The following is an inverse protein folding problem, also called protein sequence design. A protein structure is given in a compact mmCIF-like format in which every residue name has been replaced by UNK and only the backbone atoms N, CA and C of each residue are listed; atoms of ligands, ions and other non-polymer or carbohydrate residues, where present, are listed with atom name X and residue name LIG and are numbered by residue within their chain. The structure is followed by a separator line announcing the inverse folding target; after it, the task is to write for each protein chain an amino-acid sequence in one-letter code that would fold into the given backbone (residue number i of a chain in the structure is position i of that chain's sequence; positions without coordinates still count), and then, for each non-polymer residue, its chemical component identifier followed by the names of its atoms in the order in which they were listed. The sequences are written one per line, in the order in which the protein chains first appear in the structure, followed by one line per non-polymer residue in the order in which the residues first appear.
data_IF_627520123576
#
_entry.id   IF_627520123576
#
_cell.length_a   1.000
_cell.length_b   1.000
_cell.length_c   1.000
_cell.angle_alpha   90.00
_cell.angle_beta   90.00
_cell.angle_gamma   90.00
#
_symmetry.space_group_name_H-M   'P 1'
#
loop_
_entity.id
_entity.type
_entity.pdbx_description
1 polymer ?
#
# COMPACT_ATOMS: atom_id res chain seq x y z
N UNK A 1 -46.75 -31.26 -11.82
CA UNK A 1 -46.91 -30.74 -10.30
C UNK A 1 -47.09 -32.39 -9.15
N UNK A 2 -46.43 -31.97 -8.52
CA UNK A 2 -45.70 -32.94 -7.29
C UNK A 2 -46.88 -33.06 -6.41
N UNK A 3 -46.48 -34.55 -5.95
CA UNK A 3 -47.75 -34.41 -4.34
C UNK A 3 -46.45 -35.07 -3.89
N UNK A 4 -46.11 -34.96 -2.54
CA UNK A 4 -45.33 -35.71 -1.49
C UNK A 4 -45.49 -36.98 -0.74
N UNK A 5 -45.11 -37.45 -0.22
CA UNK A 5 -44.45 -37.32 1.00
C UNK A 5 -43.41 -38.03 1.54
N UNK A 6 -43.15 -38.18 2.71
CA UNK A 6 -42.47 -39.10 3.61
C UNK A 6 -41.03 -38.93 4.15
N UNK A 7 -40.18 -38.51 5.12
CA UNK A 7 -39.33 -37.95 5.69
C UNK A 7 -39.58 -38.91 6.84
N UNK A 8 -38.69 -40.19 6.64
CA UNK A 8 -38.14 -40.56 7.94
C UNK A 8 -36.34 -41.42 7.10
N UNK A 9 -35.18 -41.00 8.41
CA UNK A 9 -34.19 -41.24 7.55
C UNK A 9 -33.85 -42.69 8.31
N UNK A 10 -33.05 -43.25 7.23
CA UNK A 10 -32.56 -44.42 7.54
C UNK A 10 -30.14 -44.59 8.04
N UNK A 11 -29.89 -45.38 8.67
CA UNK A 11 -29.07 -45.15 8.73
C UNK A 11 -27.67 -46.16 8.00
N UNK A 12 -26.74 -45.68 8.30
CA UNK A 12 -25.35 -46.19 8.36
C UNK A 12 -24.24 -45.67 8.55
N UNK A 13 -23.59 -45.13 9.49
CA UNK A 13 -22.64 -46.14 10.22
C UNK A 13 -21.15 -45.94 9.57
N UNK A 14 -20.25 -45.06 10.08
CA UNK A 14 -18.72 -46.14 10.15
C UNK A 14 -17.60 -45.02 10.61
N UNK A 15 -17.19 -44.84 11.85
CA UNK A 15 -15.71 -44.74 12.24
C UNK A 15 -14.82 -43.93 11.75
N UNK A 16 -13.97 -42.72 12.40
CA UNK A 16 -13.71 -43.09 13.82
C UNK A 16 -12.71 -42.40 14.33
N UNK A 17 -12.46 -42.48 15.75
CA UNK A 17 -10.67 -42.59 16.05
C UNK A 17 -10.11 -40.68 15.76
N UNK A 18 -9.84 -39.68 16.95
CA UNK A 18 -9.26 -39.62 18.09
C UNK A 18 -8.23 -39.03 17.16
N UNK A 19 -7.33 -37.86 17.53
CA UNK A 19 -6.88 -37.32 19.18
C UNK A 19 -6.87 -35.67 18.95
N UNK A 20 -6.88 -35.40 20.03
CA UNK A 20 -7.09 -33.86 20.48
C UNK A 20 -5.53 -34.42 21.73
N UNK A 21 -4.45 -33.37 21.33
CA UNK A 21 -3.34 -33.75 22.35
C UNK A 21 -3.18 -32.11 23.52
N UNK A 22 -3.85 -32.00 24.63
CA UNK A 22 -3.52 -31.11 25.56
C UNK A 22 -2.50 -31.82 26.66
N UNK A 23 -1.15 -31.01 26.81
CA UNK A 23 -0.62 -31.35 28.14
C UNK A 23 0.05 -29.79 28.31
N UNK A 24 -0.76 -28.47 29.08
CA UNK A 24 -0.42 -28.47 30.80
C UNK A 24 1.09 -28.42 31.27
N UNK A 25 0.77 -27.03 31.58
CA UNK A 25 2.40 -26.64 31.84
C UNK A 25 2.60 -26.86 33.56
N UNK A 26 3.63 -26.35 34.43
CA UNK A 26 4.39 -26.77 35.76
C UNK A 26 5.18 -24.97 35.88
N UNK A 27 4.67 -24.41 36.70
CA UNK A 27 5.59 -23.66 37.20
C UNK A 27 6.07 -24.28 38.87
N UNK A 28 7.37 -23.93 38.90
CA UNK A 28 7.94 -23.39 40.46
C UNK A 28 9.23 -23.19 40.61
N UNK A 29 9.36 -21.64 41.07
CA UNK A 29 11.43 -21.69 41.47
C UNK A 29 12.09 -22.30 42.09
N UNK A 30 13.61 -21.62 41.56
CA UNK A 30 14.51 -21.10 42.26
C UNK A 30 15.61 -20.39 41.98
N UNK A 31 16.00 -19.39 42.30
CA UNK A 31 17.37 -19.04 42.42
C UNK A 31 18.40 -19.32 41.47
N UNK A 32 18.71 -17.86 40.92
CA UNK A 32 20.08 -17.19 41.76
C UNK A 32 21.18 -18.32 40.92
N UNK A 33 21.51 -17.40 39.52
CA UNK A 33 22.99 -18.26 38.58
C UNK A 33 23.43 -17.25 37.69
N UNK A 34 23.99 -16.13 38.04
CA UNK A 34 24.91 -15.36 37.22
C UNK A 34 26.11 -15.79 36.21
N UNK A 35 25.82 -15.87 34.77
CA UNK A 35 27.05 -16.77 33.83
C UNK A 35 26.15 -16.33 32.15
N UNK A 36 26.98 -15.94 31.59
CA UNK A 36 26.66 -15.77 30.54
C UNK A 36 26.59 -16.93 29.60
N UNK A 37 25.31 -16.32 28.93
CA UNK A 37 25.38 -17.42 27.84
C UNK A 37 25.83 -16.88 26.66
N UNK A 38 27.05 -17.15 26.04
CA UNK A 38 27.73 -16.92 24.81
C UNK A 38 26.60 -17.18 23.10
N UNK A 39 25.70 -16.15 23.17
CA UNK A 39 25.29 -15.95 21.61
C UNK A 39 26.94 -16.29 20.63
N UNK A 40 27.21 -17.23 20.34
CA UNK A 40 27.44 -17.43 19.05
C UNK A 40 26.59 -16.87 17.85
N UNK A 41 27.12 -15.70 17.08
CA UNK A 41 26.65 -15.93 16.05
C UNK A 41 27.60 -15.14 14.60
N UNK A 42 28.38 -16.32 13.95
CA UNK A 42 29.13 -16.20 13.02
C UNK A 42 28.94 -15.22 11.83
N UNK A 43 29.46 -14.17 11.77
CA UNK A 43 29.31 -13.50 10.60
C UNK A 43 30.25 -11.95 10.58
N UNK A 44 31.37 -12.27 10.14
CA UNK A 44 32.28 -11.07 9.78
C UNK A 44 33.16 -10.32 10.82
N UNK A 45 34.49 -11.03 10.41
CA UNK A 45 36.03 -10.69 10.75
C UNK A 45 36.07 -9.08 10.71
N UNK A 46 35.04 -8.03 11.23
CA UNK A 46 35.77 -6.60 11.48
C UNK A 46 36.42 -6.88 12.68
N UNK A 47 38.40 -6.69 11.89
CA UNK A 47 39.14 -6.99 13.16
C UNK A 47 39.11 -6.64 14.62
N UNK A 48 39.40 -7.77 15.53
CA UNK A 48 39.42 -6.76 17.12
C UNK A 48 39.48 -5.47 17.26
N UNK A 49 41.00 -4.80 16.32
CA UNK A 49 41.44 -4.11 16.32
C UNK A 49 40.12 -2.59 16.02
N UNK A 50 39.29 -3.00 15.18
CA UNK A 50 38.82 -2.07 14.08
C UNK A 50 37.36 -1.91 15.48
N UNK A 51 36.79 -2.72 15.83
CA UNK A 51 35.90 -2.59 16.77
C UNK A 51 36.47 -1.74 17.94
N UNK A 52 37.87 -2.10 18.62
CA UNK A 52 38.37 -1.31 19.65
C UNK A 52 38.43 0.39 19.33
N UNK A 53 38.73 0.62 18.21
CA UNK A 53 39.02 1.52 17.22
C UNK A 53 37.50 2.45 17.62
N UNK A 54 36.35 1.91 16.98
CA UNK A 54 34.98 2.21 17.00
C UNK A 54 35.16 2.35 18.39
N UNK A 55 34.92 1.55 19.24
CA UNK A 55 34.33 1.94 20.79
C UNK A 55 34.76 3.08 21.83
N UNK A 56 36.30 3.31 21.08
CA UNK A 56 37.60 3.96 21.47
C UNK A 56 36.61 5.40 21.08
N UNK A 57 36.59 5.84 19.82
CA UNK A 57 35.99 6.41 19.16
C UNK A 57 34.75 7.39 19.89
N UNK A 58 33.75 6.16 19.87
CA UNK A 58 32.68 6.75 20.92
C UNK A 58 32.63 6.95 22.15
N UNK A 59 33.75 6.84 22.61
CA UNK A 59 34.04 6.60 24.43
C UNK A 59 34.54 8.22 24.14
N UNK A 60 35.19 8.48 23.00
CA UNK A 60 36.38 10.08 23.54
C UNK A 60 35.34 10.96 22.89
N UNK A 61 34.08 10.37 22.03
CA UNK A 61 32.85 11.63 21.42
C UNK A 61 32.04 11.80 22.77
N UNK A 62 31.44 10.90 23.14
CA UNK A 62 31.23 11.23 24.40
C UNK A 62 31.34 11.93 25.44
N UNK A 63 33.02 11.87 25.69
CA UNK A 63 33.47 12.59 26.43
C UNK A 63 33.81 13.93 26.44
N UNK A 64 34.19 14.16 25.09
CA UNK A 64 34.02 15.47 24.72
C UNK A 64 32.68 16.52 24.88
N UNK A 65 31.92 15.53 24.22
CA UNK A 65 30.27 16.16 24.26
C UNK A 65 29.84 16.39 25.70
N UNK A 66 30.27 15.56 26.80
CA UNK A 66 30.32 15.87 28.59
C UNK A 66 30.76 17.21 28.54
N UNK A 67 31.74 17.46 28.17
CA UNK A 67 33.43 18.73 28.44
C UNK A 67 32.80 20.05 27.91
N UNK A 68 31.79 19.93 26.34
CA UNK A 68 31.72 21.33 25.58
C UNK A 68 29.96 21.33 25.97
N UNK A 69 29.32 20.74 26.07
CA UNK A 69 27.84 21.21 26.30
C UNK A 69 26.85 21.38 25.40
N UNK A 70 27.36 21.15 24.35
CA UNK A 70 26.70 22.10 22.91
C UNK A 70 27.72 21.88 21.51
N UNK A 71 27.37 20.85 20.26
CA UNK A 71 28.03 21.22 19.29
C UNK A 71 28.27 23.13 18.87
N UNK A 72 28.76 23.36 18.55
CA UNK A 72 28.83 24.43 17.45
C UNK A 72 28.10 23.95 16.53
N UNK A 73 27.17 24.81 16.31
CA UNK A 73 26.34 24.50 14.68
C UNK A 73 27.09 25.23 14.15
N UNK A 74 27.92 24.50 13.13
CA UNK A 74 28.33 24.94 11.71
C UNK A 74 27.08 24.91 10.40
N UNK A 75 27.54 26.14 10.17
CA UNK A 75 26.33 26.51 8.50
C UNK A 75 26.87 25.18 7.56
N UNK A 76 25.79 24.57 7.11
CA UNK A 76 26.29 23.37 5.98
C UNK A 76 27.25 23.92 5.12
N UNK A 77 28.25 23.20 5.17
CA UNK A 77 29.24 23.59 3.94
C UNK A 77 29.04 22.31 3.14
N UNK A 78 28.54 23.21 1.92
CA UNK A 78 28.92 22.10 0.78
C UNK A 78 29.64 21.61 0.36
N UNK A 79 30.10 19.84 0.65
CA UNK A 79 31.09 19.16 0.50
C UNK A 79 31.25 19.11 -1.36
N UNK A 80 31.85 19.41 -2.31
CA UNK A 80 31.87 18.97 -3.97
C UNK A 80 31.87 17.49 -4.04
N UNK A 81 30.38 17.14 -4.37
CA UNK A 81 30.76 16.31 -5.06
C UNK A 81 30.69 16.01 -6.37
N UNK A 82 30.88 15.21 -7.13
CA UNK A 82 31.14 15.10 -8.50
C UNK A 82 29.87 15.32 -9.29
N UNK A 83 28.71 15.79 -8.67
CA UNK A 83 27.34 16.00 -9.39
C UNK A 83 26.92 17.52 -9.36
N UNK A 84 28.28 18.26 -8.92
CA UNK A 84 27.91 19.65 -8.49
C UNK A 84 27.99 20.67 -10.05
N UNK A 85 27.61 20.10 -11.10
CA UNK A 85 27.24 20.31 -12.14
C UNK A 85 25.82 20.34 -12.85
N UNK A 86 24.90 20.82 -11.38
CA UNK A 86 23.57 21.27 -11.62
C UNK A 86 23.15 22.55 -12.85
N UNK A 87 24.16 22.88 -13.25
CA UNK A 87 24.05 23.78 -14.40
C UNK A 87 23.88 22.28 -15.29
N UNK A 88 23.16 21.20 -15.91
CA UNK A 88 22.19 20.79 -16.75
C UNK A 88 22.26 21.64 -17.86
N UNK A 89 22.66 22.58 -18.69
CA UNK A 89 22.56 22.89 -19.91
C UNK A 89 21.38 21.59 -20.60
N UNK A 90 19.98 21.87 -20.26
CA UNK A 90 19.07 20.94 -20.47
C UNK A 90 19.52 20.70 -22.20
N UNK A 91 19.84 19.39 -22.50
CA UNK A 91 20.29 18.78 -24.06
C UNK A 91 18.80 19.80 -24.85
N UNK A 92 18.36 20.57 -25.05
CA UNK A 92 17.46 20.98 -26.33
C UNK A 92 17.17 19.29 -26.35
N UNK A 93 15.80 19.30 -25.35
CA UNK A 93 15.18 17.81 -25.76
C UNK A 93 14.81 17.69 -27.12
N UNK A 94 15.26 16.81 -28.16
CA UNK A 94 15.06 16.55 -29.20
C UNK A 94 13.29 16.80 -29.02
N UNK A 95 12.60 17.74 -29.96
CA UNK A 95 11.44 17.51 -29.83
C UNK A 95 10.46 16.29 -30.10
N UNK A 96 9.04 15.95 -28.94
CA UNK A 96 8.90 14.62 -28.97
C UNK A 96 8.87 14.24 -30.39
N UNK A 97 9.27 13.44 -30.53
CA UNK A 97 9.27 12.14 -31.54
C UNK A 97 8.57 11.74 -30.20
N UNK A 98 7.67 11.27 -31.09
CA UNK A 98 6.30 10.24 -29.74
C UNK A 98 7.19 9.21 -29.51
N UNK A 99 7.27 9.27 -28.69
CA UNK A 99 7.99 7.62 -27.78
C UNK A 99 6.81 6.67 -28.36
N UNK A 100 7.57 5.92 -28.70
CA UNK A 100 6.60 5.06 -29.38
C UNK A 100 6.26 4.26 -27.69
N UNK A 101 4.75 3.92 -27.27
CA UNK A 101 4.53 3.60 -26.30
C UNK A 101 5.13 2.09 -25.41
N UNK A 102 5.71 2.24 -24.36
CA UNK A 102 6.43 1.05 -23.68
C UNK A 102 5.57 -0.36 -24.11
N UNK A 103 4.24 -0.47 -24.18
CA UNK A 103 3.83 -1.54 -24.56
C UNK A 103 2.83 -0.80 -25.80
N UNK A 104 2.09 -1.77 -26.52
CA UNK A 104 1.30 -1.62 -27.43
C UNK A 104 -0.36 -1.44 -26.53
N UNK A 105 -0.74 -0.05 -26.56
CA UNK A 105 -2.02 -0.26 -25.87
C UNK A 105 -2.98 -0.02 -26.60
N UNK A 106 -3.88 -0.67 -26.93
CA UNK A 106 -4.80 -0.55 -28.12
C UNK A 106 -6.30 -0.24 -27.43
N UNK A 107 -6.63 -1.44 -26.66
CA UNK A 107 -7.92 -0.81 -26.10
C UNK A 107 -7.92 -0.88 -24.06
N UNK A 108 -8.30 -0.44 -23.19
CA UNK A 108 -8.20 -0.43 -21.79
C UNK A 108 -9.81 -0.34 -21.38
N UNK A 109 -10.18 -0.97 -21.11
CA UNK A 109 -11.51 -1.54 -19.87
C UNK A 109 -11.61 -1.97 -18.59
N UNK A 110 -11.77 -0.21 -17.85
CA UNK A 110 -12.16 -0.48 -16.33
C UNK A 110 -13.34 -1.52 -16.22
N UNK A 111 -12.80 -2.66 -15.34
CA UNK A 111 -14.01 -3.20 -14.31
C UNK A 111 -14.48 -2.49 -13.35
N UNK A 112 -15.89 -2.57 -13.75
CA UNK A 112 -16.81 -1.89 -12.70
C UNK A 112 -17.26 -3.01 -11.27
N UNK A 113 -17.40 -2.76 -10.17
CA UNK A 113 -17.66 -3.24 -9.14
C UNK A 113 -18.60 -4.66 -9.72
N UNK A 114 -19.67 -4.32 -9.93
CA UNK A 114 -20.61 -5.55 -10.38
C UNK A 114 -20.29 -6.66 -11.28
N UNK A 115 -19.30 -5.97 -12.47
CA UNK A 115 -18.30 -7.22 -13.10
C UNK A 115 -17.21 -8.05 -12.73
N UNK A 116 -17.51 -7.40 -11.06
CA UNK A 116 -15.85 -8.59 -10.81
C UNK A 116 -16.01 -9.93 -10.57
N UNK A 117 -17.33 -10.17 -10.21
CA UNK A 117 -17.61 -11.64 -10.49
C UNK A 117 -16.94 -12.32 -11.82
N UNK A 118 -17.22 -11.76 -13.00
CA UNK A 118 -17.62 -12.21 -14.30
C UNK A 118 -16.18 -11.82 -14.51
N UNK A 119 -14.74 -10.81 -13.92
CA UNK A 119 -13.67 -11.17 -14.10
C UNK A 119 -12.71 -11.77 -13.78
N UNK A 120 -13.31 -12.30 -12.40
CA UNK A 120 -12.69 -13.50 -11.49
C UNK A 120 -13.03 -14.79 -12.11
N UNK A 121 -14.29 -15.19 -12.64
CA UNK A 121 -14.62 -16.20 -13.27
C UNK A 121 -13.66 -16.26 -14.93
N UNK A 122 -13.72 -15.22 -15.91
CA UNK A 122 -13.24 -15.51 -16.97
C UNK A 122 -11.35 -15.60 -16.85
N UNK A 123 -10.41 -15.00 -15.95
CA UNK A 123 -9.89 -14.82 -15.46
C UNK A 123 -9.17 -15.71 -14.05
N UNK A 124 -9.97 -17.06 -14.06
CA UNK A 124 -9.35 -17.98 -12.71
C UNK A 124 -8.22 -18.40 -12.63
N UNK A 125 -7.69 -18.42 -14.01
CA UNK A 125 -6.15 -19.54 -14.11
C UNK A 125 -5.22 -18.39 -13.96
N UNK A 126 -5.39 -17.14 -14.10
CA UNK A 126 -4.35 -16.31 -14.63
C UNK A 126 -3.53 -15.97 -13.29
N UNK A 127 -2.31 -16.73 -13.36
CA UNK A 127 -1.44 -16.71 -12.54
C UNK A 127 -0.29 -15.16 -12.47
N UNK A 128 -0.59 -14.74 -10.90
CA UNK A 128 -0.56 -13.08 -10.98
C UNK A 128 1.39 -12.61 -10.69
N UNK A 129 1.94 -11.81 -11.26
CA UNK A 129 2.96 -11.44 -11.22
C UNK A 129 2.91 -9.54 -11.26
N UNK A 130 3.95 -9.48 -9.98
CA UNK A 130 3.50 -8.27 -9.77
C UNK A 130 5.02 -7.66 -9.75
N UNK A 131 5.33 -5.83 -9.93
CA UNK A 131 6.51 -5.87 -10.29
C UNK A 131 7.11 -5.53 -8.55
N UNK A 132 8.31 -5.92 -8.56
CA UNK A 132 9.21 -5.81 -7.42
C UNK A 132 9.90 -4.46 -7.22
N UNK A 133 10.33 -3.94 -6.14
CA UNK A 133 10.91 -2.90 -5.87
C UNK A 133 12.66 -2.62 -7.32
N UNK A 134 12.51 -1.54 -7.37
CA UNK A 134 13.08 -1.52 -8.61
C UNK A 134 14.10 -0.28 -8.51
N UNK A 135 15.31 -0.05 -8.74
CA UNK A 135 16.03 0.80 -8.35
C UNK A 135 15.62 2.52 -9.02
N UNK A 136 14.96 2.69 -10.42
CA UNK A 136 14.76 3.59 -10.91
C UNK A 136 12.94 3.60 -10.43
N UNK A 137 13.68 5.08 -9.73
CA UNK A 137 11.82 5.23 -8.96
C UNK A 137 11.19 6.07 -10.15
N UNK A 138 9.84 5.74 -10.60
CA UNK A 138 9.02 6.83 -11.91
C UNK A 138 8.36 8.09 -10.93
N UNK A 139 7.60 8.87 -11.19
CA UNK A 139 6.13 9.48 -10.78
C UNK A 139 5.45 8.51 -9.89
N UNK A 140 5.03 7.39 -10.99
CA UNK A 140 4.22 6.39 -10.03
C UNK A 140 4.44 5.76 -8.48
N UNK A 141 5.98 5.95 -8.47
CA UNK A 141 6.63 5.14 -7.40
C UNK A 141 6.52 6.10 -6.22
N UNK A 142 6.87 7.38 -6.65
CA UNK A 142 7.49 8.37 -5.48
C UNK A 142 6.01 9.37 -5.12
N UNK A 143 5.18 9.50 -5.85
CA UNK A 143 3.80 9.92 -5.82
C UNK A 143 3.14 9.48 -4.71
N UNK A 144 2.64 10.24 -3.55
CA UNK A 144 1.18 9.83 -2.26
C UNK A 144 0.66 9.09 -3.11
N UNK A 145 0.19 7.71 -2.44
CA UNK A 145 -1.19 7.21 -3.00
C UNK A 145 -2.41 7.91 -2.46
N UNK A 146 -2.70 8.93 -1.62
CA UNK A 146 -4.24 9.42 -1.76
C UNK A 146 -4.08 10.46 -3.08
N UNK A 147 -3.11 10.79 -3.78
CA UNK A 147 -3.00 11.50 -4.31
C UNK A 147 -3.07 11.05 -5.99
N UNK A 148 -2.23 9.68 -6.07
CA UNK A 148 -2.80 9.05 -7.26
C UNK A 148 -4.15 7.93 -7.38
N UNK A 149 -4.77 7.85 -5.78
CA UNK A 149 -6.01 7.45 -5.52
C UNK A 149 -7.13 8.48 -6.60
N UNK A 150 -6.92 9.87 -5.81
CA UNK A 150 -7.89 10.72 -6.68
C UNK A 150 -7.50 11.08 -8.00
N UNK A 151 -6.48 10.39 -8.76
CA UNK A 151 -6.21 10.71 -10.27
C UNK A 151 -6.60 9.66 -10.89
N UNK A 152 -6.59 8.33 -10.13
CA UNK A 152 -7.30 7.26 -10.72
C UNK A 152 -8.68 7.88 -10.30
N UNK A 153 -9.28 8.13 -9.83
CA UNK A 153 -10.78 8.44 -9.45
C UNK A 153 -11.27 9.28 -10.98
N UNK A 154 -10.28 10.17 -10.89
CA UNK A 154 -11.02 10.99 -12.29
C UNK A 154 -11.02 10.58 -13.97
N UNK A 155 -9.89 9.64 -14.00
CA UNK A 155 -9.50 9.43 -15.34
C UNK A 155 -10.58 7.54 -15.55
N UNK A 156 -10.46 7.00 -14.28
CA UNK A 156 -11.24 5.82 -14.32
C UNK A 156 -12.64 5.37 -13.52
N UNK A 157 -12.67 6.40 -12.52
CA UNK A 157 -13.91 6.41 -11.94
C UNK A 157 -13.90 5.66 -10.72
N UNK A 158 -14.91 4.78 -9.97
CA UNK A 158 -14.53 3.99 -9.00
C UNK A 158 -13.94 2.30 -9.07
N UNK A 159 -13.29 2.41 -7.72
CA UNK A 159 -12.73 1.11 -7.89
C UNK A 159 -13.02 0.03 -8.15
N UNK A 160 -12.98 -1.10 -8.63
CA UNK A 160 -13.47 -2.40 -8.88
C UNK A 160 -13.75 -2.83 -6.97
N UNK A 161 -13.21 -2.61 -6.25
CA UNK A 161 -13.10 -2.86 -4.98
C UNK A 161 -12.13 -2.13 -3.98
N UNK A 162 -13.11 -2.29 -2.91
CA UNK A 162 -12.37 -0.98 -1.61
C UNK A 162 -12.76 -2.30 -0.46
N UNK A 163 -12.10 -1.91 0.84
CA UNK A 163 -12.39 -2.39 1.76
C UNK A 163 -13.63 -2.35 2.59
N UNK A 164 -14.38 -1.47 1.62
CA UNK A 164 -15.78 -1.70 2.42
C UNK A 164 -16.99 -2.34 1.44
N UNK A 165 -15.88 -2.93 0.15
CA UNK A 165 -16.56 -4.01 -0.38
C UNK A 165 -16.18 -5.62 -0.19
N UNK A 166 -15.92 -5.98 1.22
CA UNK A 166 -15.38 -6.98 1.78
C UNK A 166 -15.83 -7.23 3.66
N UNK A 167 -16.06 -8.62 3.83
CA UNK A 167 -16.42 -8.43 5.12
C UNK A 167 -15.15 -8.05 6.04
N UNK A 168 -15.73 -7.29 7.27
CA UNK A 168 -14.54 -6.91 8.09
C UNK A 168 -14.31 -7.77 9.12
N UNK A 169 -14.82 -8.52 9.37
CA UNK A 169 -15.15 -9.64 10.34
C UNK A 169 -13.62 -10.57 10.08
N UNK A 170 -13.26 -10.31 8.62
CA UNK A 170 -11.87 -10.72 8.30
C UNK A 170 -10.98 -10.37 9.13
N UNK A 171 -9.73 -11.01 8.90
CA UNK A 171 -8.49 -10.31 9.07
C UNK A 171 -8.19 -9.33 7.76
N UNK A 172 -8.04 -8.20 8.57
CA UNK A 172 -7.54 -7.11 7.29
C UNK A 172 -6.02 -6.63 6.80
N UNK A 173 -5.16 -7.62 7.19
CA UNK A 173 -4.10 -7.75 7.59
C UNK A 173 -3.60 -7.95 5.92
N UNK A 174 -2.53 -7.12 5.42
CA UNK A 174 -2.30 -7.60 3.99
C UNK A 174 -2.84 -7.06 2.56
N UNK A 175 -4.77 -6.63 3.21
CA UNK A 175 -5.76 -6.42 2.05
C UNK A 175 -5.38 -4.85 1.26
N UNK A 176 -5.47 -5.27 0.24
CA UNK A 176 -5.16 -3.89 -0.38
C UNK A 176 -6.29 -3.21 -0.17
N UNK A 177 -6.46 -1.46 0.14
CA UNK A 177 -7.03 -0.94 0.71
C UNK A 177 -8.32 -0.29 -0.65
N UNK A 178 -7.45 -0.15 -2.12
CA UNK A 178 -8.26 -0.58 -2.91
C UNK A 178 -7.89 -1.05 -3.96
N UNK A 179 -8.72 -1.32 -5.28
CA UNK A 179 -8.12 -2.06 -6.34
C UNK A 179 -8.81 -1.74 -7.27
N UNK A 180 -8.05 -1.16 -8.74
CA UNK A 180 -8.35 -1.42 -9.87
C UNK A 180 -8.43 -2.66 -11.07
N UNK A 181 -9.53 -2.92 -11.42
CA UNK A 181 -9.18 -3.64 -12.10
C UNK A 181 -9.37 -3.36 -13.82
N UNK A 182 -8.51 -4.26 -14.53
CA UNK A 182 -8.18 -3.88 -15.78
C UNK A 182 -8.27 -5.09 -16.94
N UNK A 183 -8.98 -4.84 -18.08
CA UNK A 183 -8.82 -5.89 -18.75
C UNK A 183 -8.15 -4.91 -20.18
N UNK A 184 -6.79 -5.13 -20.59
CA UNK A 184 -5.69 -4.39 -21.57
C UNK A 184 -6.33 -5.52 -22.92
N UNK A 185 -6.53 -4.96 -24.04
CA UNK A 185 -6.35 -5.47 -25.16
C UNK A 185 -7.40 -6.39 -25.22
N UNK A 186 -8.72 -6.82 -24.26
CA UNK A 186 -9.41 -7.30 -24.44
C UNK A 186 -9.07 -8.71 -23.82
N UNK A 187 -7.90 -9.38 -23.58
CA UNK A 187 -7.51 -10.44 -23.06
C UNK A 187 -6.27 -10.30 -21.87
N UNK A 188 -5.28 -9.40 -21.15
CA UNK A 188 -5.15 -8.89 -20.75
C UNK A 188 -5.68 -8.65 -19.06
N UNK A 189 -5.25 -9.14 -17.95
CA UNK A 189 -6.09 -9.00 -16.90
C UNK A 189 -5.09 -8.66 -15.79
N UNK A 190 -5.42 -6.84 -15.55
CA UNK A 190 -4.38 -6.10 -14.92
C UNK A 190 -4.92 -5.67 -13.34
N UNK A 191 -4.19 -5.23 -12.62
CA UNK A 191 -4.61 -5.04 -11.01
C UNK A 191 -3.81 -3.95 -11.11
N UNK A 192 -4.39 -3.07 -10.25
CA UNK A 192 -3.78 -1.46 -9.89
C UNK A 192 -4.22 -1.50 -8.37
N UNK A 193 -3.18 -1.40 -7.37
CA UNK A 193 -3.74 -1.46 -5.86
C UNK A 193 -3.11 -0.95 -4.71
N UNK A 194 -3.61 -0.55 -4.15
CA UNK A 194 -2.66 -0.03 -2.79
C UNK A 194 -2.98 -0.94 -1.57
N UNK A 195 -1.38 -1.67 -1.37
CA UNK A 195 -0.97 -2.06 -0.09
C UNK A 195 -0.59 -1.35 0.92
N UNK A 196 -0.06 -0.14 0.89
CA UNK A 196 0.43 1.02 1.70
C UNK A 196 -0.32 1.97 2.64
N UNK A 197 -1.55 2.04 1.87
CA UNK A 197 -2.61 3.18 2.47
C UNK A 197 -2.17 4.69 2.16
N UNK A 198 -3.04 5.80 3.13
CA UNK A 198 -2.77 7.43 2.76
C UNK A 198 -1.66 7.26 3.10
N UNK A 199 -0.73 6.80 4.05
CA UNK A 199 0.30 7.42 4.39
C UNK A 199 1.52 6.76 3.45
N UNK A 200 1.21 6.15 2.49
CA UNK A 200 1.85 4.86 1.42
C UNK A 200 2.71 6.23 0.46
N UNK A 201 3.41 5.60 -0.17
CA UNK A 201 3.47 5.86 -2.00
C UNK A 201 3.36 5.05 -3.04
N UNK A 202 2.49 5.02 -4.12
CA UNK A 202 2.72 4.53 -5.03
C UNK A 202 2.00 3.50 -5.30
N UNK A 203 1.68 2.71 -5.98
CA UNK A 203 0.42 1.69 -6.47
C UNK A 203 1.54 0.23 -6.49
N UNK A 204 0.69 -0.67 -6.53
CA UNK A 204 1.24 -2.41 -6.92
C UNK A 204 0.35 -2.27 -8.18
N UNK A 205 1.35 -2.71 -9.23
CA UNK A 205 0.22 -3.22 -10.85
C UNK A 205 1.18 -4.85 -10.65
N UNK A 206 -0.29 -5.55 -10.57
CA UNK A 206 -0.14 -6.99 -11.08
C UNK A 206 -0.88 -7.29 -12.66
N UNK A 207 -0.17 -8.35 -13.17
CA UNK A 207 -0.75 -8.57 -14.74
C UNK A 207 -0.69 -10.69 -14.62
N UNK A 208 -0.88 -11.06 -15.63
CA UNK A 208 -1.30 -12.56 -15.41
C UNK A 208 0.57 -12.80 -16.05
N UNK A 209 0.89 -13.40 -15.50
CA UNK A 209 2.66 -13.69 -15.47
C UNK A 209 3.43 -13.88 -17.02
N UNK A 210 2.97 -13.93 -18.08
CA UNK A 210 3.25 -14.22 -19.19
C UNK A 210 3.29 -13.07 -19.41
N UNK A 211 3.17 -11.59 -18.90
CA UNK A 211 3.44 -10.61 -19.31
C UNK A 211 4.05 -10.13 -18.29
N UNK A 212 4.95 -10.73 -17.12
CA UNK A 212 6.20 -10.44 -16.45
C UNK A 212 7.08 -9.39 -17.17
N UNK A 213 7.83 -10.01 -18.51
CA UNK A 213 8.59 -9.23 -18.52
C UNK A 213 8.26 -7.55 -19.29
N UNK A 214 6.98 -7.65 -19.47
CA UNK A 214 6.58 -6.51 -20.53
C UNK A 214 5.84 -5.30 -18.73
N UNK A 215 5.66 -5.73 -17.83
CA UNK A 215 5.15 -5.16 -17.04
C UNK A 215 5.84 -4.04 -16.60
N UNK A 216 6.75 -3.49 -16.58
CA UNK A 216 7.17 -2.15 -16.52
C UNK A 216 6.22 -1.27 -17.14
N UNK A 217 6.73 -1.77 -18.88
CA UNK A 217 5.92 -1.17 -20.18
C UNK A 217 4.15 -0.83 -19.77
N UNK A 218 3.87 -2.11 -19.51
CA UNK A 218 2.57 -2.07 -19.12
C UNK A 218 1.53 -1.19 -18.03
N UNK A 219 2.24 -1.04 -16.67
CA UNK A 219 2.05 -0.24 -15.81
C UNK A 219 2.38 1.16 -16.54
N UNK A 220 3.43 1.69 -17.08
CA UNK A 220 3.69 2.79 -17.72
C UNK A 220 3.33 3.34 -18.64
N UNK A 221 2.30 2.79 -19.54
CA UNK A 221 1.76 3.37 -20.79
C UNK A 221 0.57 3.21 -20.06
N UNK A 222 -0.14 1.96 -19.10
CA UNK A 222 -1.72 1.87 -18.93
C UNK A 222 -1.64 3.60 -17.60
N UNK A 223 -0.83 3.71 -17.02
CA UNK A 223 -1.24 4.79 -15.61
C UNK A 223 -0.24 5.94 -16.66
N UNK A 224 0.13 6.15 -17.71
CA UNK A 224 0.89 7.33 -18.10
C UNK A 224 -0.77 8.56 -17.69
N UNK A 225 -1.96 8.24 -18.29
CA UNK A 225 -2.51 9.27 -18.00
C UNK A 225 -2.78 9.99 -16.68
N UNK A 226 -2.34 9.21 -15.63
CA UNK A 226 -2.15 10.03 -13.95
C UNK A 226 -1.29 10.77 -13.91
N UNK A 227 -0.06 11.35 -14.74
CA UNK A 227 0.55 12.64 -14.69
C UNK A 227 -0.21 13.76 -14.86
N UNK A 228 -0.89 14.07 -15.96
CA UNK A 228 -1.65 14.99 -16.31
C UNK A 228 -2.90 15.18 -15.64
N UNK A 229 -3.58 14.08 -15.39
CA UNK A 229 -4.83 13.73 -15.09
C UNK A 229 -5.14 15.05 -13.12
N UNK A 230 -6.31 15.79 -13.19
CA UNK A 230 -6.50 16.49 -12.09
C UNK A 230 -7.39 15.77 -11.26
N UNK A 231 -7.31 15.61 -9.80
CA UNK A 231 -7.63 14.93 -8.16
C UNK A 231 -9.38 15.25 -8.52
N UNK A 232 -9.77 14.18 -8.68
CA UNK A 232 -11.25 13.73 -8.33
C UNK A 232 -11.87 13.58 -7.34
N UNK A 233 -12.76 14.31 -6.22
CA UNK A 233 -13.14 13.70 -4.98
C UNK A 233 -13.51 12.43 -5.11
N UNK A 234 -13.07 11.81 -3.84
CA UNK A 234 -13.37 10.35 -3.34
C UNK A 234 -12.89 10.24 -1.90
N UNK A 235 -14.06 9.28 -1.18
CA UNK A 235 -13.96 8.72 0.23
C UNK A 235 -13.71 7.28 0.66
N UNK A 236 -12.57 6.46 1.38
CA UNK A 236 -12.67 5.56 1.16
C UNK A 236 -12.86 4.82 2.67
N UNK A 237 -12.40 4.15 3.07
CA UNK A 237 -12.01 3.61 4.57
C UNK A 237 -10.87 2.74 4.67
N UNK A 238 -9.87 3.51 5.38
CA UNK A 238 -8.19 2.25 5.82
C UNK A 238 -8.77 2.49 7.24
N UNK A 239 -7.60 0.90 7.25
CA UNK A 239 -7.74 0.11 8.55
C UNK A 239 -6.30 0.29 8.75
N UNK A 240 -5.91 1.28 9.77
CA UNK A 240 -4.04 1.01 10.13
C UNK A 240 -3.79 -0.13 11.25
N UNK A 241 -3.57 -1.06 10.71
CA UNK A 241 -2.96 -2.18 11.08
C UNK A 241 -2.29 -2.07 12.40
N UNK A 242 -1.75 -0.91 12.50
CA UNK A 242 -0.47 -0.67 13.73
C UNK A 242 -0.60 0.08 14.54
N UNK A 243 -1.86 1.17 14.45
CA UNK A 243 -2.80 1.50 15.42
C UNK A 243 -4.11 1.10 15.94
N UNK A 244 -4.40 -0.10 15.30
CA UNK A 244 -5.46 -0.85 15.02
C UNK A 244 -6.86 0.06 15.07
N UNK A 245 -6.55 1.05 14.02
CA UNK A 245 -7.96 2.04 14.16
C UNK A 245 -8.51 2.27 12.85
N UNK A 246 -9.61 2.32 12.92
CA UNK A 246 -10.28 3.41 11.75
C UNK A 246 -10.32 4.62 11.15
N UNK A 247 -9.94 4.87 10.14
CA UNK A 247 -10.27 6.11 9.57
C UNK A 247 -11.21 5.97 8.27
N UNK A 248 -11.44 7.46 7.93
CA UNK A 248 -12.17 8.07 7.14
C UNK A 248 -11.03 8.64 6.28
N UNK A 249 -10.90 8.16 4.87
CA UNK A 249 -9.29 9.02 3.95
C UNK A 249 -10.52 9.59 2.59
N UNK A 250 -9.45 10.22 2.18
CA UNK A 250 -10.12 10.93 0.59
C UNK A 250 -9.43 12.16 0.33
N UNK A 251 -10.16 12.76 -0.59
CA UNK A 251 -10.12 14.12 -1.45
C UNK A 251 -11.15 15.06 -1.13
N UNK A 252 -11.66 15.83 -0.95
CA UNK A 252 -13.10 16.61 -0.67
C UNK A 252 -13.11 17.80 -1.90
N UNK A 253 -11.79 17.48 -2.81
CA UNK A 253 -12.22 18.66 -4.03
C UNK A 253 -11.15 20.13 -3.80
N UNK A 254 -10.75 19.67 -2.37
CA UNK A 254 -9.92 21.06 -2.25
C UNK A 254 -8.96 20.54 -1.61
N UNK A 255 -8.96 19.49 -0.30
CA UNK A 255 -7.93 19.32 0.43
C UNK A 255 -7.72 17.41 0.83
N UNK A 256 -6.57 16.81 1.23
CA UNK A 256 -6.75 15.22 1.21
C UNK A 256 -7.14 15.38 3.10
N UNK A 257 -7.79 14.39 3.37
CA UNK A 257 -8.42 14.17 4.75
C UNK A 257 -8.37 12.84 4.97
N UNK A 258 -7.50 12.76 6.53
CA UNK A 258 -7.49 11.75 7.25
C UNK A 258 -7.91 11.56 8.77
N UNK A 259 -9.56 11.47 8.90
CA UNK A 259 -10.02 11.18 10.34
C UNK A 259 -10.79 9.97 10.75
N UNK A 260 -10.26 9.98 12.02
CA UNK A 260 -10.62 8.68 13.06
C UNK A 260 -11.86 8.07 12.92
N UNK A 261 -12.33 7.24 13.35
CA UNK A 261 -14.13 7.37 12.97
C UNK A 261 -14.04 5.63 13.89
N UNK A 262 -14.75 5.27 14.15
CA UNK A 262 -15.41 4.13 15.28
C UNK A 262 -15.70 2.99 14.24
N UNK A 263 -15.47 1.80 14.71
CA UNK A 263 -15.68 0.39 13.91
C UNK A 263 -17.25 0.37 13.63
N UNK A 264 -17.89 1.18 14.75
CA UNK A 264 -19.81 1.30 14.62
C UNK A 264 -20.12 2.53 13.49
N UNK A 265 -19.15 3.01 12.69
CA UNK A 265 -19.41 4.25 11.64
C UNK A 265 -19.62 3.37 10.60
N UNK A 266 -19.17 2.24 10.13
CA UNK A 266 -18.70 1.17 8.92
C UNK A 266 -19.57 0.61 9.40
N UNK A 267 -21.00 0.32 7.69
CA UNK A 267 -21.72 -0.58 7.33
C UNK A 267 -20.90 -1.40 6.54
N UNK A 268 -20.87 -2.65 6.50
CA UNK A 268 -20.08 -3.77 5.35
C UNK A 268 -21.29 -3.64 4.30
N UNK A 269 -20.58 -3.72 2.89
CA UNK A 269 -20.85 -3.84 1.62
C UNK A 269 -21.34 -2.30 1.30
N UNK A 270 -21.25 -1.37 2.42
CA UNK A 270 -21.53 0.19 1.86
C UNK A 270 -20.27 1.12 1.79
N UNK A 271 -19.93 1.50 0.67
CA UNK A 271 -19.05 2.42 0.56
C UNK A 271 -19.21 3.86 1.03
N UNK A 272 -18.45 4.80 1.67
CA UNK A 272 -18.83 5.86 2.33
C UNK A 272 -18.66 6.87 0.82
N UNK A 273 -19.99 8.07 1.75
CA UNK A 273 -19.89 8.85 0.63
C UNK A 273 -19.51 10.03 1.35
N UNK A 274 -19.44 11.33 0.06
CA UNK A 274 -18.83 12.61 0.69
C UNK A 274 -20.38 13.46 0.44
N UNK A 275 -20.37 14.03 1.51
CA UNK A 275 -21.76 15.23 1.37
C UNK A 275 -21.00 16.34 0.98
N UNK A 276 -21.49 16.37 -0.15
CA UNK A 276 -20.80 17.18 -1.16
C UNK A 276 -21.73 19.07 -0.52
N UNK A 277 -22.53 18.96 -0.38
CA UNK A 277 -23.79 19.48 0.23
C UNK A 277 -23.64 20.54 0.97
N UNK A 278 -22.67 20.11 2.30
CA UNK A 278 -22.33 21.05 3.36
C UNK A 278 -20.96 21.89 3.48
N UNK A 279 -20.14 21.55 2.35
CA UNK A 279 -19.32 22.36 2.08
C UNK A 279 -19.69 23.59 1.50
N UNK A 280 -20.32 23.68 0.82
CA UNK A 280 -20.82 25.37 0.38
C UNK A 280 -21.85 26.24 0.93
N UNK A 281 -22.25 26.13 2.17
CA UNK A 281 -22.98 26.58 3.31
C UNK A 281 -21.87 27.39 4.11
N UNK A 282 -20.98 26.79 4.37
CA UNK A 282 -19.98 27.02 5.26
C UNK A 282 -19.32 27.99 5.10
N UNK A 283 -18.94 27.96 3.33
CA UNK A 283 -18.49 29.25 3.00
C UNK A 283 -18.99 30.72 2.94
N UNK A 284 -20.45 30.49 2.46
CA UNK A 284 -21.29 31.65 2.42
C UNK A 284 -22.00 32.42 3.99
N UNK A 285 -21.40 31.60 4.95
CA UNK A 285 -21.69 32.75 6.21
C UNK A 285 -19.93 33.36 7.41
N UNK A 286 -19.53 34.27 6.14
CA UNK A 286 -18.78 35.30 7.19
C UNK A 286 -19.84 36.43 7.07
N UNK A 287 -19.84 36.86 8.85
CA UNK A 287 -21.00 37.93 8.91
C UNK A 287 -19.81 39.17 8.34
N UNK A 288 -20.57 40.57 8.19
CA UNK A 288 -20.02 41.89 7.60
C UNK A 288 -19.35 41.99 9.03
N UNK A 289 -18.35 42.21 9.28
CA UNK A 289 -17.59 43.06 10.58
C UNK A 289 -17.86 44.40 10.61
N UNK A 290 -18.12 44.91 11.48
CA UNK A 290 -18.29 46.01 11.97
C UNK A 290 -17.72 47.66 11.85
#
# INVERSE_FOLDING_TARGET
MRHPPGWHPQEALRSGALCAVCVVGWALLTVGGVGPAAAQTTGGDASLIERYQNERYRALARRHLRQKGTWPAHPPVQLPTPTDSLHLVRPSAPSPTAQLPSFPLDDVRPVRHLEREWFRSRFADAEWAFLGGTADYTFLDTTRTPALRARLQAEFGDPTQTLADAPIEDSLAGRPQFEYWFVVNDSIPVQVMDGRGPQGRGLIVAADRAYRHRLRGLRDTLLAPLQDAAPAPHVDYYYDERRRRWYRTGYDGRSFFLTPISRGAIVPGRRPRLDTTRTSDASASSPPSP
#
